data_IF_358683927887
#
_entry.id   IF_358683927887
#
_cell.length_a   1.000
_cell.length_b   1.000
_cell.length_c   1.000
_cell.angle_alpha   90.00
_cell.angle_beta   90.00
_cell.angle_gamma   90.00
#
_symmetry.space_group_name_H-M   'P 1'
#
loop_
_entity.id
_entity.type
_entity.pdbx_description
1 polymer ?
#
# COMPACT_ATOMS: atom_id res chain seq x y z
N UNK A 1 -22.67 28.58 5.55
CA UNK A 1 -21.92 28.66 6.46
C UNK A 1 -20.57 27.65 5.95
N UNK A 2 -19.54 28.09 5.00
CA UNK A 2 -18.70 27.27 4.75
C UNK A 2 -17.19 26.48 5.86
N UNK A 3 -17.14 25.18 5.81
CA UNK A 3 -16.20 24.59 6.85
C UNK A 3 -15.08 24.42 5.48
N UNK A 4 -14.21 25.93 6.78
CA UNK A 4 -13.00 26.14 6.46
C UNK A 4 -11.96 25.14 6.76
N UNK A 5 -12.05 23.72 5.85
CA UNK A 5 -10.98 22.46 6.75
C UNK A 5 -9.46 23.09 6.31
N UNK A 6 -9.07 23.29 7.63
CA UNK A 6 -7.75 23.65 8.38
C UNK A 6 -6.82 22.17 7.85
N UNK A 7 -5.98 22.34 6.68
CA UNK A 7 -4.67 21.36 6.15
C UNK A 7 -3.92 21.81 7.12
N UNK A 8 -3.53 21.04 7.98
CA UNK A 8 -2.68 20.64 9.15
C UNK A 8 -1.88 19.37 8.59
N UNK A 9 -0.77 20.00 7.49
CA UNK A 9 0.59 19.14 6.58
C UNK A 9 1.11 18.83 7.65
N UNK A 10 1.02 17.81 7.93
CA UNK A 10 2.27 17.02 8.86
C UNK A 10 3.62 16.56 8.09
N UNK A 11 4.51 17.87 7.94
CA UNK A 11 5.94 17.53 7.63
C UNK A 11 6.43 16.22 8.55
N UNK A 12 6.90 15.40 7.89
CA UNK A 12 7.79 14.46 8.43
C UNK A 12 9.20 14.89 8.23
N UNK A 13 9.86 14.92 9.79
CA UNK A 13 10.54 15.54 10.30
C UNK A 13 11.93 14.47 9.90
N UNK A 14 12.51 14.96 8.84
CA UNK A 14 13.92 13.81 8.42
C UNK A 14 15.07 13.72 9.21
N UNK A 15 14.63 13.98 11.08
CA UNK A 15 15.33 13.98 11.97
C UNK A 15 15.55 13.00 13.39
N UNK A 16 14.14 12.30 13.14
CA UNK A 16 13.86 11.16 13.73
C UNK A 16 14.53 10.07 14.00
N UNK A 17 16.01 10.14 14.60
CA UNK A 17 16.74 9.03 14.59
C UNK A 17 15.98 7.47 15.41
N UNK A 18 14.48 7.88 15.31
CA UNK A 18 13.97 6.22 16.25
C UNK A 18 13.21 5.74 15.78
N UNK A 19 12.88 4.93 14.28
CA UNK A 19 12.04 4.31 14.37
C UNK A 19 13.04 3.61 13.14
N UNK A 20 13.84 2.08 13.75
CA UNK A 20 14.20 1.04 13.03
C UNK A 20 12.89 0.10 12.23
N UNK A 21 12.60 0.80 11.12
CA UNK A 21 11.80 0.00 10.41
C UNK A 21 10.87 0.78 9.12
N UNK A 22 11.05 2.40 9.26
CA UNK A 22 10.49 3.11 8.09
C UNK A 22 11.91 3.50 7.44
N UNK A 23 12.48 2.79 6.70
CA UNK A 23 13.09 3.42 5.67
C UNK A 23 12.92 4.71 4.63
N UNK A 24 12.78 5.84 5.26
CA UNK A 24 12.29 6.71 4.24
C UNK A 24 13.53 6.90 3.14
N UNK A 25 12.84 7.61 2.33
CA UNK A 25 13.80 8.10 1.19
C UNK A 25 14.43 9.75 1.87
N UNK A 26 15.94 9.90 1.50
CA UNK A 26 16.23 10.97 2.26
C UNK A 26 15.64 12.49 1.20
N UNK A 27 15.71 13.51 1.58
CA UNK A 27 15.37 14.28 0.76
C UNK A 27 15.83 14.68 -0.49
N UNK A 28 16.87 14.18 -0.99
CA UNK A 28 18.06 13.89 -2.44
C UNK A 28 17.40 13.14 -3.15
N UNK A 29 17.03 11.92 -2.44
CA UNK A 29 16.73 11.01 -3.38
C UNK A 29 15.40 11.68 -3.82
N UNK A 30 14.93 12.03 -2.98
CA UNK A 30 13.07 12.07 -3.23
C UNK A 30 13.35 13.25 -4.40
N UNK A 31 14.20 14.44 -4.16
CA UNK A 31 14.16 15.83 -5.34
C UNK A 31 14.92 14.78 -6.43
N UNK A 32 15.73 14.06 -6.47
CA UNK A 32 16.35 13.27 -8.05
C UNK A 32 14.79 12.20 -8.52
N UNK A 33 13.66 11.83 -7.63
CA UNK A 33 13.09 11.07 -8.16
C UNK A 33 11.93 12.17 -8.82
N UNK A 34 11.79 12.87 -8.12
CA UNK A 34 10.76 13.49 -8.60
C UNK A 34 11.04 14.55 -9.60
N UNK A 35 11.96 15.20 -9.90
CA UNK A 35 12.81 15.49 -10.97
C UNK A 35 12.76 14.48 -12.39
N UNK A 36 13.06 13.80 -12.17
CA UNK A 36 12.63 12.37 -13.20
C UNK A 36 11.19 12.14 -13.46
N UNK A 37 10.40 12.04 -12.36
CA UNK A 37 8.53 11.86 -12.55
C UNK A 37 7.97 12.94 -13.12
N UNK A 38 7.83 14.57 -12.44
CA UNK A 38 6.80 15.34 -12.78
C UNK A 38 6.46 15.81 -14.11
N UNK A 39 7.16 15.50 -15.22
CA UNK A 39 6.81 15.82 -16.24
C UNK A 39 5.99 14.10 -17.30
N UNK A 40 5.82 13.12 -16.01
CA UNK A 40 5.78 11.74 -16.97
C UNK A 40 4.04 11.79 -17.00
N UNK A 41 3.56 12.00 -18.39
CA UNK A 41 2.09 11.09 -18.17
C UNK A 41 1.53 9.79 -17.86
N UNK A 42 1.65 9.41 -17.08
CA UNK A 42 1.80 7.96 -16.48
C UNK A 42 0.46 7.03 -16.82
N UNK A 43 -0.55 8.21 -17.61
CA UNK A 43 -1.97 7.30 -18.61
C UNK A 43 -1.32 7.33 -19.68
N UNK A 44 -0.33 7.80 -20.22
CA UNK A 44 -0.02 7.94 -22.31
C UNK A 44 1.54 7.47 -22.59
N UNK A 45 2.11 7.30 -21.06
CA UNK A 45 3.82 7.07 -21.46
C UNK A 45 4.21 5.13 -22.25
N UNK A 46 3.74 5.49 -23.53
CA UNK A 46 3.96 4.19 -24.39
C UNK A 46 4.97 4.02 -25.02
N UNK A 47 5.89 5.54 -25.27
CA UNK A 47 7.03 5.55 -26.20
C UNK A 47 8.84 4.72 -25.77
N UNK A 48 8.96 4.47 -26.40
CA UNK A 48 10.53 4.09 -25.91
C UNK A 48 11.56 4.98 -25.11
N UNK A 49 11.32 6.09 -25.05
CA UNK A 49 12.13 7.41 -24.29
C UNK A 49 11.42 7.01 -22.62
N UNK A 50 10.46 6.97 -22.72
CA UNK A 50 9.73 6.61 -21.71
C UNK A 50 10.15 5.17 -20.59
N UNK A 51 11.26 4.48 -21.48
CA UNK A 51 11.30 2.89 -20.83
C UNK A 51 12.69 2.99 -20.29
N UNK A 52 13.34 3.53 -20.77
CA UNK A 52 14.86 4.08 -19.94
C UNK A 52 15.01 4.62 -19.06
N UNK A 53 13.64 5.40 -19.15
CA UNK A 53 13.23 6.68 -17.66
C UNK A 53 12.99 5.76 -16.35
N UNK A 54 11.87 4.69 -16.73
CA UNK A 54 11.27 3.71 -16.21
C UNK A 54 12.25 2.70 -15.22
N UNK A 55 13.57 2.40 -15.86
CA UNK A 55 14.52 1.63 -15.85
C UNK A 55 15.12 2.86 -14.75
N UNK A 56 15.82 3.65 -15.24
CA UNK A 56 16.41 5.05 -13.91
C UNK A 56 15.95 4.53 -13.02
N UNK A 57 14.48 4.96 -12.55
CA UNK A 57 13.46 5.25 -11.72
C UNK A 57 13.72 3.99 -10.58
N UNK A 58 13.78 2.90 -11.42
CA UNK A 58 13.71 1.56 -10.52
C UNK A 58 15.38 1.13 -9.69
N UNK A 59 16.37 1.45 -10.67
CA UNK A 59 17.83 1.63 -10.17
C UNK A 59 17.77 2.48 -8.69
N UNK A 60 16.93 3.25 -8.62
CA UNK A 60 16.91 4.00 -7.02
C UNK A 60 16.02 3.42 -6.10
N UNK A 61 15.40 2.55 -6.72
CA UNK A 61 14.50 1.57 -5.82
C UNK A 61 15.40 1.55 -4.76
N UNK A 62 15.18 1.44 -3.64
CA UNK A 62 15.66 0.78 -2.24
C UNK A 62 15.89 -0.52 -2.26
N UNK A 63 16.80 -1.29 -1.59
CA UNK A 63 17.38 -2.44 -1.88
C UNK A 63 17.56 -3.17 -0.29
N UNK A 64 16.97 -4.36 0.07
CA UNK A 64 17.19 -4.98 1.60
C UNK A 64 17.44 -6.58 1.12
N UNK A 65 18.90 -6.88 1.92
CA UNK A 65 19.11 -8.28 1.33
C UNK A 65 19.19 -8.34 0.02
N UNK A 66 19.06 -7.78 -1.10
CA UNK A 66 19.31 -8.08 -2.55
C UNK A 66 17.74 -8.19 -3.37
N UNK A 67 16.78 -7.72 -1.90
CA UNK A 67 15.54 -7.64 -2.87
C UNK A 67 15.27 -6.11 -2.75
N UNK A 68 14.71 -5.30 -4.00
CA UNK A 68 13.85 -4.27 -4.06
C UNK A 68 12.81 -4.30 -4.32
N UNK A 69 12.62 -2.72 -3.60
CA UNK A 69 11.36 -1.97 -3.83
C UNK A 69 10.67 -2.42 -5.79
N UNK A 70 9.39 -2.47 -5.88
CA UNK A 70 9.26 -3.32 -7.07
C UNK A 70 9.37 -4.64 -7.81
N UNK A 71 10.26 -5.18 -7.09
CA UNK A 71 10.59 -6.93 -7.55
C UNK A 71 9.32 -7.60 -7.40
N UNK A 72 9.21 -8.32 -7.87
CA UNK A 72 8.51 -9.51 -8.30
C UNK A 72 8.43 -10.37 -7.54
N UNK A 73 7.65 -11.41 -6.53
CA UNK A 73 7.83 -12.24 -6.04
C UNK A 73 7.02 -13.66 -6.86
N UNK A 74 8.34 -14.68 -7.29
CA UNK A 74 7.39 -15.31 -8.00
C UNK A 74 6.97 -16.63 -7.68
N UNK A 75 5.86 -17.45 -8.21
CA UNK A 75 5.70 -18.93 -7.70
C UNK A 75 6.85 -19.59 -6.59
N UNK A 76 7.80 -20.17 -7.57
CA UNK A 76 9.10 -20.02 -6.79
C UNK A 76 9.37 -20.07 -5.56
N UNK A 77 9.00 -18.55 -5.68
CA UNK A 77 9.56 -18.33 -3.72
C UNK A 77 10.59 -17.01 -4.65
N UNK A 78 11.61 -17.31 -5.67
CA UNK A 78 12.65 -16.28 -5.76
C UNK A 78 12.36 -14.68 -6.26
N UNK A 79 12.82 -13.98 -5.85
CA UNK A 79 13.02 -12.03 -6.19
C UNK A 79 13.02 -11.90 -7.95
N UNK A 80 12.75 -11.18 -8.64
CA UNK A 80 13.15 -10.91 -9.77
C UNK A 80 12.39 -9.44 -10.24
N UNK A 81 13.22 -8.80 -10.95
CA UNK A 81 13.49 -7.29 -11.15
C UNK A 81 12.40 -7.12 -12.69
N UNK A 82 11.50 -6.13 -12.17
CA UNK A 82 10.73 -5.92 -13.43
C UNK A 82 11.06 -5.95 -14.75
N UNK A 83 10.68 -6.72 -16.17
CA UNK A 83 11.10 -6.84 -16.91
C UNK A 83 9.85 -7.26 -17.98
N UNK A 84 10.15 -7.07 -19.11
CA UNK A 84 9.58 -7.33 -20.44
C UNK A 84 9.00 -8.96 -20.74
N UNK A 85 7.89 -9.27 -20.77
CA UNK A 85 7.78 -10.77 -20.66
C UNK A 85 7.47 -12.06 -19.59
N UNK A 86 7.17 -10.46 -18.12
CA UNK A 86 6.73 -11.90 -17.16
C UNK A 86 5.84 -12.00 -16.95
N UNK A 87 5.10 -13.39 -16.80
CA UNK A 87 3.75 -13.60 -16.79
C UNK A 87 3.02 -13.49 -15.67
N UNK A 88 1.70 -12.86 -15.44
CA UNK A 88 1.37 -12.96 -14.13
C UNK A 88 0.96 -14.63 -13.55
N UNK A 89 1.32 -15.34 -14.37
CA UNK A 89 0.65 -16.79 -13.87
C UNK A 89 1.69 -17.45 -13.04
N UNK A 90 3.15 -16.60 -13.01
CA UNK A 90 4.14 -16.78 -12.60
C UNK A 90 4.61 -15.87 -11.41
N UNK A 91 3.59 -15.00 -11.58
CA UNK A 91 3.76 -13.83 -10.29
C UNK A 91 2.94 -14.02 -8.83
N UNK A 92 3.18 -14.00 -7.74
CA UNK A 92 2.66 -14.20 -6.22
C UNK A 92 2.42 -12.80 -6.27
N UNK A 93 3.11 -11.35 -6.47
CA UNK A 93 2.66 -10.12 -6.39
C UNK A 93 4.37 -9.67 -6.13
N UNK A 94 4.44 -7.88 -5.77
CA UNK A 94 5.20 -6.91 -6.23
C UNK A 94 5.53 -5.98 -4.48
N UNK A 95 6.91 -6.27 -4.66
CA UNK A 95 7.43 -6.06 -3.51
C UNK A 95 6.81 -4.51 -3.39
N UNK A 96 6.22 -4.02 -2.13
CA UNK A 96 5.96 -2.74 -1.80
C UNK A 96 6.64 -2.10 -0.83
N UNK A 97 7.43 -2.63 -0.27
CA UNK A 97 7.94 -2.18 1.19
C UNK A 97 9.04 -2.99 1.90
N UNK A 98 9.25 -2.67 2.71
CA UNK A 98 9.72 -3.63 3.98
C UNK A 98 9.03 -3.44 5.65
N UNK A 99 9.09 -4.49 6.60
CA UNK A 99 8.83 -4.50 7.86
C UNK A 99 9.83 -5.13 8.30
N UNK A 100 10.61 -4.88 9.27
CA UNK A 100 11.95 -5.22 9.78
C UNK A 100 12.73 -6.38 9.27
N UNK A 101 12.99 -5.85 7.77
CA UNK A 101 13.90 -6.31 6.93
C UNK A 101 13.13 -6.94 6.04
N UNK A 102 12.07 -8.14 6.47
CA UNK A 102 11.06 -8.44 5.46
C UNK A 102 10.29 -7.54 4.28
N UNK A 103 10.24 -8.16 3.37
CA UNK A 103 9.65 -7.33 2.08
C UNK A 103 7.99 -8.09 2.47
N UNK A 104 7.24 -6.61 2.08
CA UNK A 104 5.91 -6.65 2.43
C UNK A 104 5.62 -6.53 0.94
N UNK A 105 4.87 -7.42 0.22
CA UNK A 105 3.99 -7.92 -1.16
C UNK A 105 2.68 -6.77 -1.15
N UNK A 106 2.21 -6.75 -2.41
CA UNK A 106 0.93 -6.46 -2.49
C UNK A 106 0.56 -7.34 -3.96
N UNK A 107 -0.38 -7.74 -3.58
CA UNK A 107 -1.46 -8.38 -4.83
C UNK A 107 -1.42 -7.55 -6.16
N UNK A 108 -1.28 -8.27 -7.34
CA UNK A 108 -1.35 -7.44 -8.51
C UNK A 108 -2.47 -6.78 -8.55
N UNK A 109 -3.85 -7.36 -8.22
CA UNK A 109 -5.22 -6.93 -8.21
C UNK A 109 -4.88 -6.31 -7.23
N UNK A 110 -6.40 -4.97 -7.25
CA UNK A 110 -6.62 -4.99 -6.37
C UNK A 110 -8.49 -4.56 -6.53
N UNK A 111 -8.92 -4.29 -5.30
CA UNK A 111 -10.23 -4.46 -5.18
C UNK A 111 -11.09 -3.31 -4.67
N UNK A 112 -12.39 -3.23 -5.60
CA UNK A 112 -13.16 -1.75 -4.43
C UNK A 112 -13.65 -2.80 -3.06
N UNK A 113 -13.96 -1.62 -2.52
CA UNK A 113 -15.03 -2.33 -1.03
C UNK A 113 -14.88 -1.71 0.08
N UNK A 114 -15.67 -1.34 0.74
CA UNK A 114 -15.69 -1.00 2.26
C UNK A 114 -15.30 -2.02 3.21
N UNK A 115 -15.17 -1.09 4.26
CA UNK A 115 -14.12 -2.00 5.32
C UNK A 115 -15.16 -2.18 6.01
N UNK A 116 -16.63 -1.93 6.22
CA UNK A 116 -18.14 -2.54 6.72
C UNK A 116 -18.62 -1.81 6.51
N UNK A 117 -20.23 -2.41 5.88
CA UNK A 117 -21.47 -2.06 5.85
C UNK A 117 -22.38 -1.86 6.44
N UNK A 118 -22.04 -2.27 8.28
CA UNK A 118 -23.00 -1.83 9.28
C UNK A 118 -22.21 -0.74 10.70
N UNK A 119 -23.04 0.10 10.50
CA UNK A 119 -22.50 1.17 11.47
C UNK A 119 -21.88 0.43 13.26
N UNK A 120 -20.91 0.87 13.38
CA UNK A 120 -20.82 0.53 14.95
C UNK A 120 -19.95 -1.03 15.47
N UNK A 121 -20.03 -2.01 14.36
CA UNK A 121 -18.66 -2.80 14.69
C UNK A 121 -17.32 -2.76 14.54
N UNK A 122 -16.70 -3.13 15.48
CA UNK A 122 -15.58 -2.98 16.11
C UNK A 122 -14.84 -4.39 16.04
N UNK A 123 -13.38 -3.85 15.87
CA UNK A 123 -12.65 -5.08 15.05
C UNK A 123 -11.58 -4.97 16.34
N UNK A 124 -11.33 -4.12 16.84
CA UNK A 124 -9.88 -3.97 17.70
C UNK A 124 -10.12 -3.53 18.93
N UNK A 125 -9.01 -3.83 20.08
CA UNK A 125 -8.91 -3.32 21.07
C UNK A 125 -8.17 -2.06 20.75
N UNK A 126 -7.77 -2.28 20.08
CA UNK A 126 -6.31 -1.11 19.90
C UNK A 126 -6.81 0.43 18.66
N UNK A 127 -7.37 0.92 19.40
CA UNK A 127 -7.36 2.75 18.12
C UNK A 127 -6.43 3.63 18.16
N UNK A 128 -5.79 3.90 17.07
CA UNK A 128 -4.99 4.56 16.54
C UNK A 128 -5.32 6.01 16.50
N UNK A 129 -4.74 6.49 16.96
CA UNK A 129 -5.23 7.72 17.04
C UNK A 129 -3.98 9.30 16.21
N UNK A 130 -4.44 9.66 15.29
CA UNK A 130 -3.57 10.60 15.06
C UNK A 130 -2.00 10.08 14.32
N UNK A 131 -0.62 10.54 14.80
CA UNK A 131 0.35 10.54 14.10
C UNK A 131 0.56 8.79 14.48
N UNK A 132 0.35 8.11 15.52
CA UNK A 132 0.59 6.90 15.72
C UNK A 132 0.25 5.99 14.99
N UNK A 133 -1.30 6.41 14.29
CA UNK A 133 -1.75 5.09 13.28
C UNK A 133 -0.90 4.65 12.13
N UNK A 134 -0.02 6.17 11.36
CA UNK A 134 1.29 5.53 10.10
C UNK A 134 2.25 4.30 10.94
N UNK A 135 2.23 4.54 12.17
CA UNK A 135 2.97 3.71 13.23
C UNK A 135 2.03 1.95 13.37
N UNK A 136 1.05 1.86 12.79
CA UNK A 136 0.37 0.27 12.95
C UNK A 136 0.97 0.02 11.85
N UNK A 137 1.83 -1.38 11.92
CA UNK A 137 2.18 -2.60 11.14
C UNK A 137 1.52 -3.99 11.72
N UNK A 138 0.30 -4.04 12.15
CA UNK A 138 -0.13 -5.09 12.73
C UNK A 138 -1.42 -6.20 11.60
N UNK A 139 -1.51 -5.81 10.04
CA UNK A 139 -2.43 -5.67 9.62
C UNK A 139 -2.75 -7.89 9.61
N UNK A 140 -1.45 -8.04 9.61
CA UNK A 140 -1.56 -9.52 9.54
C UNK A 140 -2.01 -9.76 10.71
N UNK A 141 -1.73 -9.29 12.10
CA UNK A 141 -2.50 -9.89 12.97
C UNK A 141 -3.75 -9.74 13.10
N UNK A 142 -4.30 -8.26 12.65
CA UNK A 142 -5.90 -8.28 13.00
C UNK A 142 -6.66 -9.29 12.05
N UNK A 143 -5.77 -9.06 10.85
CA UNK A 143 -6.44 -9.96 9.71
C UNK A 143 -7.04 -11.54 10.37
N UNK A 144 -5.60 -12.18 11.12
CA UNK A 144 -6.06 -13.29 11.61
C UNK A 144 -7.03 -13.50 12.83
N UNK A 145 -7.02 -12.25 13.73
CA UNK A 145 -7.94 -12.16 14.82
C UNK A 145 -9.36 -12.30 13.98
N UNK A 146 -9.94 -11.72 12.64
CA UNK A 146 -10.73 -11.25 11.79
C UNK A 146 -11.17 -12.75 11.80
N UNK A 147 -10.29 -13.84 10.84
CA UNK A 147 -10.71 -15.13 10.57
C UNK A 147 -10.75 -15.63 11.69
N UNK A 148 -10.39 -15.63 12.63
CA UNK A 148 -10.71 -16.76 13.68
C UNK A 148 -11.68 -16.12 14.78
N UNK A 149 -12.03 -15.27 14.74
CA UNK A 149 -13.26 -15.22 15.28
C UNK A 149 -14.74 -15.33 15.27
N UNK A 150 -15.41 -15.94 15.73
CA UNK A 150 -17.15 -16.36 15.23
C UNK A 150 -17.70 -14.62 15.15
N UNK A 151 -17.63 -14.20 14.13
CA UNK A 151 -18.68 -13.58 13.38
C UNK A 151 -19.77 -13.34 12.99
N UNK A 152 -21.04 -12.51 13.31
CA UNK A 152 -22.07 -12.75 12.18
C UNK A 152 -22.16 -11.53 11.30
N UNK A 153 -21.03 -10.76 11.16
CA UNK A 153 -20.78 -9.89 10.57
C UNK A 153 -19.45 -10.01 9.88
N UNK A 154 -19.85 -9.98 8.48
CA UNK A 154 -18.56 -9.92 7.33
C UNK A 154 -18.35 -8.56 6.87
N UNK A 155 -16.64 -8.63 7.04
CA UNK A 155 -16.30 -7.46 6.21
C UNK A 155 -15.87 -7.27 4.67
N UNK A 156 -16.25 -6.84 4.15
CA UNK A 156 -15.87 -6.67 2.42
C UNK A 156 -14.25 -6.77 2.42
N UNK A 157 -13.58 -5.74 2.96
CA UNK A 157 -12.54 -5.80 2.65
C UNK A 157 -11.75 -6.83 3.20
N UNK A 158 -11.86 -7.37 4.57
CA UNK A 158 -11.40 -8.35 4.89
C UNK A 158 -11.27 -9.77 4.12
N UNK A 159 -12.50 -9.80 3.53
CA UNK A 159 -13.20 -10.80 2.92
C UNK A 159 -12.40 -11.20 1.59
N UNK A 160 -12.09 -9.78 0.77
CA UNK A 160 -11.28 -9.82 -0.57
C UNK A 160 -9.48 -10.32 -0.33
N UNK A 161 -9.34 -9.84 0.69
CA UNK A 161 -7.68 -10.28 1.32
C UNK A 161 -7.89 -11.70 1.44
N UNK A 162 -8.36 -12.36 2.18
CA UNK A 162 -8.53 -13.80 2.35
C UNK A 162 -8.86 -14.74 1.87
N UNK A 163 -9.87 -13.99 0.44
CA UNK A 163 -9.92 -14.91 -0.41
C UNK A 163 -9.22 -14.58 -1.43
N UNK A 164 -8.14 -13.51 -1.87
CA UNK A 164 -7.28 -13.41 -2.54
C UNK A 164 -6.31 -15.00 -2.67
N UNK A 165 -6.02 -15.78 -3.70
CA UNK A 165 -5.41 -16.86 -4.06
C UNK A 165 -5.64 -17.72 -2.68
N UNK A 166 -6.53 -17.90 -2.44
CA UNK A 166 -6.86 -18.70 -1.25
C UNK A 166 -5.85 -20.25 -1.29
N UNK A 167 -6.12 -20.53 -2.51
CA UNK A 167 -5.56 -22.14 -2.70
C UNK A 167 -4.45 -22.02 -2.81
N UNK A 168 -3.41 -21.02 -2.59
CA UNK A 168 -2.30 -21.11 -2.64
C UNK A 168 -1.24 -20.95 -1.37
N UNK A 169 -2.10 -21.48 -0.60
CA UNK A 169 -1.72 -21.22 1.13
C UNK A 169 -0.87 -20.21 1.48
N UNK A 170 -0.85 -19.39 1.24
CA UNK A 170 -0.96 -17.64 1.33
C UNK A 170 -1.72 -17.06 2.61
N UNK A 171 -0.68 -16.65 3.10
CA UNK A 171 -2.04 -15.32 4.28
C UNK A 171 -2.02 -14.57 4.00
N UNK A 172 -2.72 -13.99 3.40
CA UNK A 172 -3.11 -12.64 2.56
C UNK A 172 -3.99 -12.05 3.23
N UNK A 173 -3.36 -10.56 3.63
CA UNK A 173 -4.21 -10.14 4.73
C UNK A 173 -4.47 -8.53 4.20
N UNK A 174 -5.67 -7.85 5.50
CA UNK A 174 -5.57 -6.23 5.12
C UNK A 174 -4.56 -5.48 5.97
N UNK A 175 -4.11 -4.42 5.04
CA UNK A 175 -2.98 -3.64 5.25
C UNK A 175 -3.46 -3.12 6.95
N UNK A 176 -2.49 -2.99 8.05
CA UNK A 176 -2.72 -1.40 8.34
C UNK A 176 -2.13 -0.17 8.03
N UNK A 177 -2.54 1.10 8.57
CA UNK A 177 -2.34 2.57 8.21
C UNK A 177 -0.69 2.17 7.30
N UNK A 178 0.32 1.98 8.06
CA UNK A 178 1.79 2.05 8.20
C UNK A 178 2.14 1.27 7.11
N UNK A 179 1.40 0.03 6.88
CA UNK A 179 1.86 -0.86 5.70
C UNK A 179 1.27 -0.29 4.49
N UNK A 180 0.34 0.55 4.41
CA UNK A 180 -0.67 0.56 2.97
C UNK A 180 0.19 2.27 3.09
N UNK A 181 0.27 2.90 4.01
CA UNK A 181 1.06 4.38 4.02
C UNK A 181 2.62 3.72 3.29
N UNK A 182 3.26 2.62 3.57
CA UNK A 182 4.50 2.24 3.08
C UNK A 182 4.06 2.33 1.64
N UNK A 183 3.31 1.46 1.08
CA UNK A 183 2.77 1.06 -0.28
C UNK A 183 3.08 2.63 -1.15
N UNK A 184 1.97 3.39 -0.66
CA UNK A 184 1.80 4.56 -1.45
C UNK A 184 2.99 5.48 -1.32
N UNK A 185 3.95 5.76 -0.05
CA UNK A 185 5.41 5.85 -0.37
C UNK A 185 6.02 5.79 -1.42
N UNK A 186 5.75 4.46 -2.18
CA UNK A 186 6.76 4.07 -3.07
C UNK A 186 5.84 3.69 -4.73
N UNK A 187 4.97 4.47 -4.58
CA UNK A 187 4.02 4.43 -6.06
C UNK A 187 4.74 4.61 -7.27
N UNK A 188 5.89 6.09 -6.78
CA UNK A 188 6.85 5.58 -8.26
C UNK A 188 7.28 4.47 -8.81
N UNK A 189 7.81 3.46 -8.23
CA UNK A 189 8.79 2.16 -8.57
C UNK A 189 7.26 1.62 -8.64
N UNK A 190 6.57 1.21 -8.28
CA UNK A 190 5.30 0.64 -8.21
C UNK A 190 4.64 0.90 -9.74
N UNK A 191 4.74 2.00 -10.10
CA UNK A 191 4.01 2.78 -11.12
C UNK A 191 5.09 2.08 -12.61
N UNK A 192 6.55 2.23 -12.11
CA UNK A 192 7.97 2.23 -13.26
C UNK A 192 7.31 0.68 -13.70
N UNK A 193 7.30 -0.29 -12.64
CA UNK A 193 7.62 -1.57 -12.58
C UNK A 193 5.90 -2.24 -13.64
N UNK A 194 5.28 -1.68 -13.10
CA UNK A 194 3.72 -2.15 -13.54
C UNK A 194 3.87 -1.23 -15.89
N UNK A 195 4.59 -0.48 -15.59
CA UNK A 195 4.73 0.02 -17.04
C UNK A 195 5.30 -0.82 -17.94
N UNK A 196 6.86 -1.21 -17.49
CA UNK A 196 7.76 -2.16 -18.05
C UNK A 196 6.97 -3.81 -18.15
N UNK A 197 6.40 -4.00 -17.29
CA UNK A 197 5.49 -5.14 -17.08
C UNK A 197 4.32 -5.39 -17.78
N UNK A 198 3.62 -4.65 -17.55
CA UNK A 198 2.29 -4.61 -17.76
C UNK A 198 1.37 -5.00 -16.54
N UNK A 199 1.78 -5.80 -15.52
CA UNK A 199 1.40 -6.41 -14.40
C UNK A 199 0.99 -5.38 -13.42
N UNK A 200 0.41 -5.83 -12.49
CA UNK A 200 -0.16 -4.97 -11.33
C UNK A 200 -1.25 -3.98 -11.70
N UNK A 201 -1.89 -3.33 -10.73
CA UNK A 201 -2.64 -1.79 -10.76
C UNK A 201 -1.44 -0.99 -10.85
N UNK A 202 -2.22 0.14 -11.46
CA UNK A 202 -1.22 1.94 -11.20
C UNK A 202 -2.47 2.45 -9.94
N UNK A 203 -0.90 2.71 -9.11
CA UNK A 203 -1.59 4.34 -8.05
C UNK A 203 -1.50 5.53 -8.57
N UNK A 204 -3.15 5.56 -8.50
CA UNK A 204 -3.31 6.96 -8.83
C UNK A 204 -3.46 7.84 -8.17
N UNK A 205 -3.25 9.17 -8.04
CA UNK A 205 -3.91 10.37 -6.80
C UNK A 205 -4.89 10.50 -6.94
N UNK A 206 -5.42 10.44 -5.37
CA UNK A 206 -6.94 10.66 -5.05
C UNK A 206 -7.15 9.63 -4.79
N UNK A 207 -6.94 8.47 -5.20
CA UNK A 207 -7.49 7.09 -4.63
C UNK A 207 -7.34 6.51 -3.32
N UNK A 208 -8.76 6.33 -2.85
CA UNK A 208 -8.46 6.20 -1.15
C UNK A 208 -8.57 4.52 -1.27
N UNK A 209 -7.11 4.66 0.03
CA UNK A 209 -6.66 3.01 0.08
C UNK A 209 -7.28 2.67 1.49
N UNK A 210 -8.33 1.35 1.57
CA UNK A 210 -8.63 1.03 2.85
C UNK A 210 -7.79 -0.16 3.68
N UNK A 211 -7.62 0.72 5.08
CA UNK A 211 -6.35 -0.12 6.05
C UNK A 211 -7.47 -0.98 7.13
N UNK A 212 -6.86 -1.49 7.68
CA UNK A 212 -8.00 -2.45 9.11
C UNK A 212 -7.31 -1.93 9.95
N UNK A 213 -6.85 -0.36 10.13
CA UNK A 213 -6.70 0.02 11.44
C UNK A 213 -7.99 1.17 11.71
N UNK A 214 -8.15 1.03 12.81
CA UNK A 214 -9.61 1.67 13.37
C UNK A 214 -9.04 2.87 14.38
N UNK A 215 -9.70 3.81 13.86
CA UNK A 215 -9.78 5.49 14.94
C UNK A 215 -10.57 5.08 15.88
N UNK A 216 -11.71 4.59 16.03
CA UNK A 216 -12.58 4.31 17.39
C UNK A 216 -14.07 3.01 16.76
N UNK A 217 -14.90 3.01 17.40
CA UNK A 217 -15.86 1.87 17.27
C UNK A 217 -16.85 2.34 15.91
N UNK A 218 -16.59 3.61 15.37
CA UNK A 218 -17.70 4.46 14.58
C UNK A 218 -17.04 4.79 12.89
N UNK A 219 -15.51 4.63 13.14
CA UNK A 219 -14.47 4.90 12.03
C UNK A 219 -13.13 4.62 11.68
N UNK A 220 -12.80 4.47 10.62
CA UNK A 220 -11.17 3.71 9.99
C UNK A 220 -10.93 4.28 9.58
N UNK A 221 -9.44 4.23 9.59
CA UNK A 221 -8.02 5.12 9.06
C UNK A 221 -8.24 4.56 7.52
N UNK A 222 -8.06 5.35 6.36
CA UNK A 222 -7.63 5.01 5.21
C UNK A 222 -6.74 6.04 4.76
N UNK A 223 -5.75 5.28 3.66
CA UNK A 223 -4.77 5.94 3.30
C UNK A 223 -5.10 6.92 1.79
N UNK A 224 -4.40 8.15 1.65
CA UNK A 224 -5.13 8.62 0.06
C UNK A 224 -3.46 9.41 -0.23
N UNK A 225 -3.35 9.17 -1.62
CA UNK A 225 -2.26 9.62 -2.40
C UNK A 225 -2.47 11.26 -2.77
N UNK A 226 -2.52 12.47 -2.38
CA UNK A 226 -3.36 13.56 -1.91
C UNK A 226 -2.11 14.26 -3.05
N UNK A 227 -0.88 13.96 -2.76
CA UNK A 227 0.62 15.08 -3.32
C UNK A 227 1.61 14.42 -4.11
N UNK A 228 2.46 14.55 -4.59
CA UNK A 228 3.05 13.48 -5.53
C UNK A 228 3.85 12.85 -4.89
N UNK A 229 4.51 12.99 -3.44
CA UNK A 229 5.32 12.47 -2.50
C UNK A 229 4.79 11.88 -1.41
N UNK A 230 4.06 12.12 -0.67
CA UNK A 230 3.69 11.34 0.72
C UNK A 230 1.96 11.44 0.78
N UNK A 231 1.92 10.45 1.04
CA UNK A 231 0.27 9.25 1.33
C UNK A 231 -0.42 10.67 2.63
N UNK A 232 -1.26 10.76 2.77
CA UNK A 232 -1.79 11.79 4.08
C UNK A 232 -2.52 10.70 4.12
N UNK A 233 -3.20 10.26 5.45
CA UNK A 233 -3.94 9.70 6.24
C UNK A 233 -5.38 9.91 6.63
N UNK A 234 -6.16 10.09 6.35
CA UNK A 234 -7.66 10.21 6.81
C UNK A 234 -8.51 9.24 7.61
N UNK A 235 -9.26 9.64 8.08
CA UNK A 235 -10.40 8.74 8.66
C UNK A 235 -12.31 9.21 7.97
N UNK A 236 -12.63 8.03 7.84
CA UNK A 236 -14.34 7.87 7.57
C UNK A 236 -14.96 7.20 8.59
N UNK A 237 -16.43 7.27 8.41
CA UNK A 237 -16.98 6.70 9.11
C UNK A 237 -17.42 5.18 8.26
N UNK A 238 -17.26 3.98 8.89
CA UNK A 238 -16.85 2.78 8.82
C UNK A 238 -18.35 2.10 7.95
N UNK A 239 -19.53 2.51 7.72
CA UNK A 239 -20.55 2.20 6.78
C UNK A 239 -20.93 2.97 5.68
N UNK A 240 -20.17 4.38 5.41
CA UNK A 240 -20.01 5.14 4.62
C UNK A 240 -20.35 4.93 3.32
N UNK A 241 -21.58 4.97 2.51
CA UNK A 241 -21.37 4.65 0.80
C UNK A 241 -20.94 5.85 0.12
N UNK A 242 -20.13 6.39 0.65
CA UNK A 242 -19.83 7.96 -0.34
C UNK A 242 -18.31 7.59 -0.76
N UNK A 243 -17.67 6.32 0.36
CA UNK A 243 -16.51 5.47 -0.06
C UNK A 243 -16.69 4.20 -0.43
N UNK A 244 -17.42 3.95 -0.80
CA UNK A 244 -17.67 2.37 -1.68
C UNK A 244 -16.78 2.30 -2.87
N UNK A 245 -16.18 2.97 -3.32
CA UNK A 245 -14.74 3.04 -4.59
C UNK A 245 -13.82 2.93 -3.54
N UNK A 246 -13.41 2.72 -2.21
CA UNK A 246 -11.81 2.83 -1.48
C UNK A 246 -11.29 1.24 -2.17
N UNK A 247 -10.44 1.43 -2.49
CA UNK A 247 -9.10 0.28 -3.21
C UNK A 247 -8.47 -0.06 -1.88
N UNK A 248 -8.92 -1.90 -1.84
CA UNK A 248 -8.55 -2.90 -0.79
C UNK A 248 -7.42 -3.40 -1.57
N UNK A 249 -6.30 -3.67 -0.88
CA UNK A 249 -4.90 -4.10 -1.62
C UNK A 249 -4.59 -5.06 -0.35
N UNK A 250 -4.70 -6.55 -1.25
CA UNK A 250 -4.25 -7.42 -0.31
C UNK A 250 -2.94 -7.50 -0.23
N UNK A 251 -2.48 -7.82 1.20
CA UNK A 251 -0.96 -7.51 1.75
C UNK A 251 -0.49 -8.99 2.00
N UNK A 252 0.67 -9.55 2.03
CA UNK A 252 1.59 -10.63 2.49
C UNK A 252 2.46 -10.18 2.95
N UNK A 253 3.01 -10.49 4.16
CA UNK A 253 4.73 -10.81 4.43
C UNK A 253 5.23 -11.57 4.36
N UNK A 254 6.58 -11.74 3.34
CA UNK A 254 7.37 -12.68 2.87
C UNK A 254 8.75 -12.86 3.53
N UNK A 255 8.54 -13.96 4.85
CA UNK A 255 9.73 -14.39 5.92
C UNK A 255 10.90 -14.89 4.71
N UNK A 256 11.83 -13.87 4.99
CA UNK A 256 13.66 -14.88 4.53
C UNK A 256 14.21 -15.21 5.22
#
# INVERSE_FOLDING_TARGET
MGVEYSYNSIILDANSKTTKGIINMSQEEYNKVYELIKDINWNNADDKASENLFEEILENAQEVNSIRIADYLLENGEFTKPHKGLSEDDVVGIVVGFHNENPIIASLKFFTGVFDRKYNSTFGDSYYIGKEAKKAFDGQIITRKYKNGKREDRFEAFEACLNYRKNKNEEWYLGAVGEVATMLNNWVYLNAAHRITKLGTIINHGDCYTTCSERDSTCSWYCQLVRAINPDIFWYDKGSRKLGDCIVVPLLVYNI
#
